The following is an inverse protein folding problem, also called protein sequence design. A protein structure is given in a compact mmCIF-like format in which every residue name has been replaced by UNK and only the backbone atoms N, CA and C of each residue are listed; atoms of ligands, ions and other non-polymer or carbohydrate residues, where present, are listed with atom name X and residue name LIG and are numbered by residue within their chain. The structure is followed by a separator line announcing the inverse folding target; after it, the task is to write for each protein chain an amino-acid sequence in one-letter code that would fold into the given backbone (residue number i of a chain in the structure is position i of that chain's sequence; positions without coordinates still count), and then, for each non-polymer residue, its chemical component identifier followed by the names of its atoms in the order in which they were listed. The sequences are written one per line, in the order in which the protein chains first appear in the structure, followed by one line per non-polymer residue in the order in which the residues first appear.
data_IF_785161250097
#
_entry.id   IF_785161250097
#
_cell.length_a   1.000
_cell.length_b   1.000
_cell.length_c   1.000
_cell.angle_alpha   90.00
_cell.angle_beta   90.00
_cell.angle_gamma   90.00
#
_symmetry.space_group_name_H-M   'P 1'
#
loop_
_entity.id
_entity.type
_entity.pdbx_description
1 polymer ?
#
# COMPACT_ATOMS: atom_id res chain seq x y z
N UNK A 1 11.68 3.01 -22.74
CA UNK A 1 10.47 2.52 -22.11
C UNK A 1 10.69 1.81 -20.56
N UNK A 2 10.51 2.14 -19.49
CA UNK A 2 9.99 1.64 -18.11
C UNK A 2 9.26 0.21 -18.30
N UNK A 3 9.70 -0.56 -17.07
CA UNK A 3 9.36 -2.01 -17.40
C UNK A 3 7.30 -2.30 -17.00
N UNK A 4 7.05 -0.92 -16.24
CA UNK A 4 5.34 -0.53 -16.37
C UNK A 4 4.66 0.35 -17.28
N UNK A 5 5.92 0.23 -18.47
CA UNK A 5 5.48 0.89 -19.76
C UNK A 5 3.70 0.81 -20.13
N UNK A 6 2.80 1.13 -19.98
CA UNK A 6 1.10 1.44 -20.35
C UNK A 6 0.33 0.60 -19.67
N UNK A 7 0.89 -0.49 -18.77
CA UNK A 7 0.39 -0.85 -17.30
C UNK A 7 -0.56 -0.12 -16.50
N UNK A 8 -2.10 -0.33 -16.32
CA UNK A 8 -2.46 0.72 -15.44
C UNK A 8 -2.36 0.07 -14.04
N UNK A 9 -2.13 0.48 -12.85
CA UNK A 9 -2.43 0.75 -11.23
C UNK A 9 -2.20 1.59 -10.28
N UNK A 10 -3.73 0.58 -9.62
CA UNK A 10 -4.39 1.55 -8.95
C UNK A 10 -3.70 0.88 -7.25
N UNK A 11 -3.54 2.59 -7.09
CA UNK A 11 -2.96 2.93 -5.59
C UNK A 11 -3.79 3.49 -4.23
N UNK A 12 -4.01 2.96 -3.30
CA UNK A 12 -5.04 3.47 -2.24
C UNK A 12 -3.75 4.05 -1.57
N UNK A 13 -4.51 5.46 -1.27
CA UNK A 13 -3.88 6.58 -0.36
C UNK A 13 -2.28 6.47 -1.02
N UNK A 14 -2.85 7.14 -2.74
CA UNK A 14 -1.61 7.35 -3.41
C UNK A 14 -1.38 9.27 -3.70
N UNK A 15 -2.02 9.88 -2.95
CA UNK A 15 -1.79 11.86 -3.11
C UNK A 15 -0.69 11.80 -2.60
N UNK A 16 -0.44 13.56 -2.99
CA UNK A 16 0.66 13.87 -2.71
C UNK A 16 1.08 14.13 -0.83
N UNK A 17 1.91 14.28 -0.13
CA UNK A 17 2.60 14.15 1.45
C UNK A 17 2.88 13.21 1.73
N UNK A 18 4.02 13.08 1.64
CA UNK A 18 4.83 12.47 2.62
C UNK A 18 5.09 10.93 3.15
N UNK A 19 4.00 10.18 2.86
CA UNK A 19 3.36 9.06 2.93
C UNK A 19 3.99 7.92 1.85
N UNK A 20 3.72 7.07 2.38
CA UNK A 20 4.40 5.79 1.29
C UNK A 20 3.66 5.39 0.18
N UNK A 21 2.24 5.86 0.06
CA UNK A 21 1.67 5.94 -1.48
C UNK A 21 1.78 7.01 -2.12
N UNK A 22 2.97 7.76 -1.95
CA UNK A 22 3.08 8.53 -3.54
C UNK A 22 4.39 8.27 -3.56
N UNK A 23 5.18 7.84 -2.68
CA UNK A 23 6.62 7.48 -3.07
C UNK A 23 6.13 5.83 -4.19
N UNK A 24 5.16 5.04 -4.04
CA UNK A 24 5.17 4.23 -4.45
C UNK A 24 4.35 4.72 -6.06
N UNK A 25 3.78 5.60 -5.85
CA UNK A 25 2.86 6.29 -7.56
C UNK A 25 4.34 7.03 -7.86
N UNK A 26 5.09 7.74 -7.77
CA UNK A 26 6.24 8.53 -7.65
C UNK A 26 6.92 7.03 -8.62
N UNK A 27 7.28 6.12 -7.85
CA UNK A 27 8.15 4.95 -8.68
C UNK A 27 7.59 4.19 -9.80
N UNK A 28 5.78 3.97 -9.88
CA UNK A 28 5.59 3.34 -10.80
C UNK A 28 5.24 4.60 -12.05
N UNK A 29 5.07 5.48 -12.23
CA UNK A 29 5.14 6.86 -12.72
C UNK A 29 6.19 6.59 -13.65
N UNK A 30 7.48 6.66 -12.90
CA UNK A 30 9.31 6.80 -13.29
C UNK A 30 9.30 5.22 -14.45
N UNK A 31 8.32 4.74 -14.13
CA UNK A 31 8.16 3.15 -14.92
C UNK A 31 7.44 3.28 -16.06
N UNK A 32 6.44 4.16 -16.33
CA UNK A 32 5.84 4.47 -17.22
C UNK A 32 4.14 4.34 -16.92
N UNK A 33 4.18 3.42 -15.92
CA UNK A 33 2.40 3.35 -15.78
C UNK A 33 1.76 4.31 -15.37
N UNK A 34 0.62 4.14 -15.96
CA UNK A 34 -0.70 4.82 -15.70
C UNK A 34 -1.44 4.71 -14.50
N UNK A 35 -1.69 5.72 -14.23
CA UNK A 35 -2.23 5.05 -12.18
C UNK A 35 -3.75 5.76 -12.13
N UNK A 36 -4.12 5.13 -11.13
CA UNK A 36 -5.49 5.73 -10.63
C UNK A 36 -5.27 5.59 -9.20
N UNK A 37 -5.39 6.49 -8.94
CA UNK A 37 -4.83 6.69 -7.36
C UNK A 37 -6.86 8.08 -6.50
N UNK A 38 -6.47 6.97 -5.46
CA UNK A 38 -7.70 6.71 -4.41
C UNK A 38 -7.19 7.17 -2.88
N UNK A 39 -8.67 8.13 -2.79
CA UNK A 39 -7.78 8.39 -1.47
C UNK A 39 -9.10 9.65 -0.95
N UNK A 40 -9.21 9.61 0.59
CA UNK A 40 -10.11 11.19 0.96
C UNK A 40 -10.08 12.46 0.74
N UNK A 41 -8.75 12.70 0.21
CA UNK A 41 -8.40 14.34 0.19
C UNK A 41 -8.01 14.35 -1.78
N UNK A 42 -9.15 15.28 -1.87
CA UNK A 42 -8.81 15.51 -3.37
C UNK A 42 -7.69 16.44 -3.59
N UNK A 43 -7.52 17.51 -2.86
CA UNK A 43 -6.37 18.18 -2.84
C UNK A 43 -5.21 18.03 -2.83
N UNK A 44 -4.85 16.51 -2.39
CA UNK A 44 -3.37 15.60 -2.68
C UNK A 44 -3.32 15.07 -3.57
N UNK A 45 -4.67 14.22 -3.91
CA UNK A 45 -4.86 13.71 -5.31
C UNK A 45 -4.65 14.09 -6.55
N UNK A 46 -5.16 15.44 -6.44
CA UNK A 46 -5.13 16.68 -7.86
C UNK A 46 -3.55 16.97 -7.37
N UNK A 47 -3.05 17.62 -6.51
CA UNK A 47 -1.20 18.10 -6.93
C UNK A 47 -0.74 16.70 -7.04
N UNK A 48 -1.04 15.54 -7.19
CA UNK A 48 -0.21 14.31 -7.34
C UNK A 48 -0.36 14.20 -8.91
N UNK A 49 -1.63 14.26 -9.09
CA UNK A 49 -1.41 14.05 -10.63
C UNK A 49 -0.59 15.32 -11.21
N UNK A 50 -1.00 16.28 -11.11
CA UNK A 50 -0.30 17.58 -11.92
C UNK A 50 1.18 17.34 -11.90
N UNK A 51 1.80 16.85 -10.66
CA UNK A 51 3.37 16.78 -10.52
C UNK A 51 3.59 15.34 -11.53
N UNK A 52 3.12 14.38 -11.20
CA UNK A 52 3.17 13.42 -12.06
C UNK A 52 3.05 12.96 -13.31
N UNK A 53 1.90 13.73 -14.20
CA UNK A 53 1.59 13.62 -15.49
C UNK A 53 2.82 14.62 -15.93
N UNK A 54 3.32 15.88 -15.27
CA UNK A 54 3.96 16.47 -15.74
C UNK A 54 5.43 15.80 -16.18
N UNK A 55 5.93 15.23 -14.89
CA UNK A 55 7.14 14.64 -14.87
C UNK A 55 7.42 13.72 -15.78
N UNK A 56 6.60 12.63 -15.87
CA UNK A 56 6.55 11.57 -16.19
C UNK A 56 5.65 11.21 -17.67
N UNK A 57 4.94 12.22 -17.87
CA UNK A 57 4.39 11.75 -19.01
C UNK A 57 3.37 10.95 -19.42
N UNK A 58 2.77 10.46 -18.09
CA UNK A 58 1.66 9.24 -17.85
C UNK A 58 0.53 10.11 -18.05
N UNK A 59 -0.45 9.46 -17.81
CA UNK A 59 -1.70 9.49 -17.14
C UNK A 59 -2.49 8.93 -16.24
N UNK A 60 -2.84 10.22 -15.02
CA UNK A 60 -3.55 9.93 -13.71
C UNK A 60 -4.83 10.37 -13.62
N UNK A 61 -5.74 9.61 -12.99
CA UNK A 61 -6.89 9.37 -12.12
C UNK A 61 -6.87 9.47 -11.12
N UNK A 62 -7.25 10.46 -10.29
CA UNK A 62 -7.70 10.48 -8.92
C UNK A 62 -9.04 10.53 -8.78
N UNK A 63 -9.33 9.51 -7.93
CA UNK A 63 -11.07 8.97 -7.85
C UNK A 63 -10.83 8.77 -6.21
N UNK A 64 -11.24 9.65 -5.65
CA UNK A 64 -11.82 10.23 -3.97
C UNK A 64 -12.94 8.71 -3.69
N UNK A 65 -12.76 8.14 -2.44
CA UNK A 65 -13.50 7.21 -2.19
C UNK A 65 -12.74 6.85 -0.74
N UNK A 66 -13.91 6.44 0.22
CA UNK A 66 -13.40 5.77 1.52
C UNK A 66 -13.86 4.27 1.28
N UNK A 67 -12.38 3.80 1.66
CA UNK A 67 -12.15 2.32 1.20
C UNK A 67 -12.48 1.34 2.47
N UNK A 68 -13.52 1.65 2.78
CA UNK A 68 -14.41 0.97 4.17
C UNK A 68 -16.34 1.30 3.46
N UNK A 69 -16.13 1.61 2.09
CA UNK A 69 -17.23 1.69 1.52
C UNK A 69 -17.17 0.96 0.42
N UNK A 70 -18.14 -0.35 0.22
CA UNK A 70 -17.90 -0.91 -0.44
C UNK A 70 -18.37 -0.36 -2.01
N UNK A 71 -19.34 0.53 -2.22
CA UNK A 71 -20.10 0.64 -3.06
C UNK A 71 -19.04 1.98 -3.63
N UNK A 72 -18.02 2.44 -2.96
CA UNK A 72 -17.39 3.39 -3.09
C UNK A 72 -16.11 3.13 -4.17
N UNK A 73 -15.60 1.67 -3.79
CA UNK A 73 -14.45 1.04 -4.05
C UNK A 73 -14.92 0.93 -5.68
N UNK A 74 -16.04 0.09 -5.53
CA UNK A 74 -16.77 -0.77 -6.78
C UNK A 74 -16.81 0.80 -7.90
N UNK A 75 -16.90 2.14 -7.68
CA UNK A 75 -16.74 3.16 -8.65
C UNK A 75 -15.51 3.39 -8.81
N UNK A 76 -14.25 3.39 -7.70
CA UNK A 76 -12.95 3.50 -8.32
C UNK A 76 -12.53 2.60 -9.25
N UNK A 77 -13.06 0.82 -9.41
CA UNK A 77 -12.56 0.44 -10.25
C UNK A 77 -13.73 0.18 -11.50
N UNK A 78 -14.29 0.47 -11.50
CA UNK A 78 -15.92 0.90 -12.84
C UNK A 78 -14.77 2.28 -13.03
N UNK A 79 -14.32 3.62 -12.32
CA UNK A 79 -13.75 4.50 -13.00
C UNK A 79 -12.80 4.38 -13.83
N UNK A 80 -11.76 3.52 -13.44
CA UNK A 80 -9.89 2.80 -13.89
C UNK A 80 -10.36 2.26 -14.92
N UNK A 81 -11.40 0.80 -15.02
CA UNK A 81 -11.57 0.15 -16.15
C UNK A 81 -12.10 1.20 -17.33
N UNK A 82 -13.23 2.11 -17.30
CA UNK A 82 -14.20 3.27 -18.26
C UNK A 82 -12.69 3.87 -18.42
N UNK A 83 -11.93 4.65 -17.79
CA UNK A 83 -10.30 5.68 -18.67
C UNK A 83 -9.68 4.61 -19.20
N UNK A 84 -9.12 3.52 -18.71
CA UNK A 84 -7.98 2.46 -19.02
C UNK A 84 -8.60 1.20 -19.63
N UNK A 85 -9.72 0.76 -19.84
CA UNK A 85 -9.99 -0.80 -20.44
C UNK A 85 -9.26 -1.58 -19.70
N UNK A 86 -8.20 -1.80 -18.85
CA UNK A 86 -7.62 -3.08 -17.96
C UNK A 86 -7.06 -2.28 -16.93
N UNK A 87 -6.60 -3.12 -15.33
CA UNK A 87 -6.16 -3.38 -14.50
C UNK A 87 -4.90 -3.93 -14.30
N UNK A 88 -3.72 -3.84 -14.17
CA UNK A 88 -2.36 -4.66 -14.36
C UNK A 88 -2.04 -4.62 -12.52
N UNK A 89 -2.24 -3.91 -11.82
CA UNK A 89 -1.54 -3.90 -10.15
C UNK A 89 -3.01 -3.37 -9.62
N UNK A 90 -2.93 -3.98 -8.32
CA UNK A 90 -3.29 -3.30 -7.29
C UNK A 90 -2.63 -3.03 -6.22
N UNK A 91 -2.30 -1.90 -5.45
CA UNK A 91 -1.66 -1.76 -4.61
C UNK A 91 -2.46 -1.40 -3.40
N UNK A 92 -2.79 -1.95 -2.08
CA UNK A 92 -3.49 -1.57 -1.15
C UNK A 92 -2.97 -1.06 -0.07
N UNK A 93 -1.96 0.36 -0.08
CA UNK A 93 -2.11 0.45 0.92
C UNK A 93 -2.60 1.79 2.28
N UNK A 94 -3.82 1.95 1.61
CA UNK A 94 -4.01 3.01 2.78
C UNK A 94 -4.84 2.15 4.08
N UNK A 95 -4.69 2.80 5.51
CA UNK A 95 -4.93 2.67 6.53
C UNK A 95 -5.70 3.60 7.48
N UNK A 96 -5.55 3.64 8.23
CA UNK A 96 -6.50 4.36 9.53
C UNK A 96 -6.52 4.22 10.65
N UNK A 97 -6.09 3.91 11.57
CA UNK A 97 -5.96 3.38 13.17
C UNK A 97 -6.11 4.84 14.11
N UNK A 98 -6.31 4.07 15.25
CA UNK A 98 -5.77 4.36 16.60
C UNK A 98 -4.83 4.07 16.75
N UNK A 99 -3.73 4.52 17.06
CA UNK A 99 -2.44 4.20 17.56
C UNK A 99 -1.88 4.59 18.79
N UNK A 100 -1.27 4.14 19.72
CA UNK A 100 -1.03 4.34 20.82
C UNK A 100 -2.13 4.13 22.14
N UNK A 101 -3.07 3.65 21.93
CA UNK A 101 -4.11 3.30 22.83
C UNK A 101 -4.10 1.71 22.91
N UNK A 102 -3.72 1.43 24.20
CA UNK A 102 -3.47 0.36 25.11
C UNK A 102 -5.03 -0.63 25.11
N UNK A 103 -4.88 -2.43 24.44
CA UNK A 103 -5.91 -2.84 24.28
C UNK A 103 -6.81 -2.76 24.84
N UNK A 104 -7.05 -2.75 26.61
CA UNK A 104 -8.33 -2.11 27.17
C UNK A 104 -8.48 -1.20 27.30
N UNK A 105 -8.47 -0.27 26.49
CA UNK A 105 -8.68 1.60 26.51
C UNK A 105 -9.13 1.47 25.08
N UNK A 106 -9.12 0.40 24.31
CA UNK A 106 -9.82 0.48 23.05
C UNK A 106 -11.16 0.88 22.99
N UNK A 107 -11.99 1.05 22.46
CA UNK A 107 -13.50 1.50 21.73
C UNK A 107 -13.51 0.66 21.01
N UNK A 108 -14.81 0.38 20.48
CA UNK A 108 -15.47 -0.29 19.56
C UNK A 108 -15.17 0.60 18.02
N UNK A 109 -15.44 1.61 17.93
CA UNK A 109 -15.33 2.68 17.06
C UNK A 109 -13.93 2.88 16.60
N UNK A 110 -12.62 2.56 17.50
CA UNK A 110 -11.44 2.83 17.34
C UNK A 110 -10.83 1.19 16.75
N UNK A 111 -11.60 0.71 17.08
CA UNK A 111 -11.04 -0.77 16.47
C UNK A 111 -11.95 -1.20 15.19
N UNK A 112 -13.27 -0.54 14.83
CA UNK A 112 -13.76 -0.57 13.76
C UNK A 112 -13.34 0.16 12.68
N UNK A 113 -12.78 0.96 12.72
CA UNK A 113 -11.69 2.25 12.37
C UNK A 113 -11.33 1.57 12.01
N UNK A 114 -10.45 1.27 12.22
CA UNK A 114 -9.05 0.15 11.81
C UNK A 114 -9.14 -0.82 10.92
N UNK A 115 -10.35 -1.70 11.17
CA UNK A 115 -10.89 -3.21 10.42
C UNK A 115 -11.41 -2.90 9.21
N UNK A 116 -12.62 -1.05 9.30
CA UNK A 116 -13.17 -1.28 7.93
C UNK A 116 -12.57 -0.64 6.83
N UNK A 117 -11.53 0.74 7.77
CA UNK A 117 -10.25 0.91 6.44
C UNK A 117 -8.96 0.20 5.93
N UNK A 118 -9.07 -0.63 6.82
CA UNK A 118 -7.75 -2.06 6.47
C UNK A 118 -8.99 -2.68 6.02
N UNK A 119 -9.07 -3.94 6.75
CA UNK A 119 -9.34 -5.02 6.27
C UNK A 119 -10.38 -5.17 5.25
N UNK A 120 -11.59 -4.52 4.97
CA UNK A 120 -12.36 -4.52 4.91
C UNK A 120 -11.98 -3.67 3.34
N UNK A 121 -11.12 -2.72 3.52
CA UNK A 121 -10.87 -1.86 2.20
C UNK A 121 -10.03 -2.91 1.04
N UNK A 122 -9.08 -3.35 1.96
CA UNK A 122 -8.63 -4.66 0.80
C UNK A 122 -9.62 -5.48 0.57
N UNK A 123 -9.87 -6.10 1.31
CA UNK A 123 -11.22 -7.33 0.71
C UNK A 123 -12.11 -6.42 -0.74
N UNK A 124 -12.72 -5.37 -0.25
CA UNK A 124 -13.24 -4.96 -1.31
C UNK A 124 -12.41 -4.61 -2.85
N UNK A 125 -11.67 -3.85 -2.66
CA UNK A 125 -10.37 -3.49 -3.71
C UNK A 125 -10.13 -4.72 -4.53
N UNK A 126 -9.94 -6.05 -3.80
CA UNK A 126 -9.50 -7.48 -4.66
C UNK A 126 -10.18 -7.85 -5.08
N UNK A 127 -11.43 -7.89 -4.27
CA UNK A 127 -13.18 -8.71 -4.56
C UNK A 127 -13.36 -8.12 -6.09
N UNK A 128 -13.70 -6.58 -6.28
CA UNK A 128 -14.00 -6.06 -7.57
C UNK A 128 -12.96 -6.07 -8.95
N UNK A 129 -11.53 -6.20 -8.31
CA UNK A 129 -10.85 -6.15 -9.25
C UNK A 129 -10.33 -7.03 -10.24
N UNK A 130 -10.66 -8.27 -9.06
CA UNK A 130 -9.86 -9.68 -9.43
C UNK A 130 -10.25 -9.70 -11.20
N UNK A 131 -11.58 -9.86 -11.50
CA UNK A 131 -11.91 -10.01 -13.14
C UNK A 131 -10.78 -9.31 -14.07
N UNK A 132 -10.45 -8.04 -13.54
CA UNK A 132 -9.35 -7.49 -15.02
C UNK A 132 -8.27 -7.79 -14.37
N UNK A 133 -7.45 -8.31 -13.02
CA UNK A 133 -6.66 -8.58 -12.91
C UNK A 133 -6.20 -9.97 -13.12
N UNK A 134 -7.59 -10.80 -13.58
CA UNK A 134 -7.57 -11.93 -14.44
C UNK A 134 -7.05 -12.03 -15.74
N UNK A 135 -7.78 -11.18 -16.15
CA UNK A 135 -7.32 -10.93 -17.62
C UNK A 135 -6.36 -10.26 -18.04
N UNK A 136 -5.35 -9.73 -17.38
CA UNK A 136 -4.30 -8.81 -17.19
C UNK A 136 -2.77 -9.98 -17.12
N UNK A 137 -3.40 -11.13 -16.15
CA UNK A 137 -2.28 -12.16 -15.50
C UNK A 137 -1.63 -10.49 -14.67
N UNK A 138 -2.52 -10.05 -13.74
CA UNK A 138 -2.08 -8.87 -12.95
C UNK A 138 -1.48 -9.18 -11.68
N UNK A 139 -1.00 -8.50 -10.81
CA UNK A 139 -0.10 -8.42 -9.00
C UNK A 139 -1.08 -7.71 -8.03
N UNK A 140 -1.17 -8.42 -7.04
CA UNK A 140 -1.73 -7.63 -5.77
C UNK A 140 -0.71 -7.43 -4.92
N UNK A 141 -0.25 -6.08 -4.29
CA UNK A 141 0.70 -5.67 -3.12
C UNK A 141 -0.65 -5.22 -2.36
N UNK A 142 -0.75 -5.98 -0.90
CA UNK A 142 -0.89 -5.49 0.05
C UNK A 142 -0.04 -5.27 0.81
N UNK A 143 -0.14 -4.33 1.93
CA UNK A 143 0.40 -3.42 2.70
C UNK A 143 0.03 -3.89 4.58
N UNK A 144 0.83 -4.75 5.16
CA UNK A 144 0.99 -5.19 6.45
C UNK A 144 1.57 -4.39 7.19
N UNK A 145 2.10 -5.00 8.26
CA UNK A 145 3.14 -4.28 9.10
C UNK A 145 3.97 -5.38 10.44
N UNK A 146 5.11 -4.90 10.49
CA UNK A 146 6.12 -5.81 11.34
C UNK A 146 4.72 -5.49 12.71
N UNK A 147 4.06 -4.43 13.05
CA UNK A 147 3.54 -4.21 14.15
C UNK A 147 2.31 -5.26 14.64
N UNK A 148 1.67 -5.93 13.39
CA UNK A 148 1.15 -7.02 13.83
C UNK A 148 2.11 -8.24 13.88
N UNK A 149 3.13 -8.68 12.94
CA UNK A 149 3.47 -10.04 13.23
C UNK A 149 4.70 -10.03 14.66
N UNK A 150 4.73 -8.75 15.27
CA UNK A 150 5.65 -8.35 16.44
C UNK A 150 5.29 -8.12 17.54
N UNK A 151 3.84 -8.01 17.39
CA UNK A 151 2.61 -7.41 18.75
C UNK A 151 3.13 -6.24 19.14
N UNK A 152 3.43 -5.79 18.48
CA UNK A 152 3.49 -4.03 18.55
C UNK A 152 2.53 -3.23 19.94
N UNK A 153 3.07 -2.69 21.24
CA UNK A 153 2.09 -2.65 22.02
C UNK A 153 1.77 -0.74 21.70
N UNK A 154 -0.01 -0.87 22.37
CA UNK A 154 -0.85 0.17 21.27
C UNK A 154 -0.91 0.11 20.14
N UNK A 155 -1.05 -1.04 19.85
CA UNK A 155 -1.54 -1.52 18.23
C UNK A 155 -2.58 -2.04 17.84
N UNK A 156 -3.45 -2.76 19.22
CA UNK A 156 -4.14 -3.84 18.71
C UNK A 156 -5.17 -3.71 17.37
N UNK A 157 -5.88 -2.76 17.07
CA UNK A 157 -6.69 -2.64 16.43
C UNK A 157 -6.05 -2.73 14.88
N UNK A 158 -4.98 -1.95 14.67
CA UNK A 158 -4.10 -2.17 13.83
C UNK A 158 -3.42 -3.49 13.29
N UNK A 159 -2.95 -4.09 14.66
CA UNK A 159 -2.07 -5.51 14.16
C UNK A 159 -3.45 -6.12 13.82
N UNK A 160 -4.73 -6.06 14.20
CA UNK A 160 -5.54 -7.50 14.09
C UNK A 160 -5.97 -6.94 12.26
N UNK A 161 -5.91 -5.76 12.25
CA UNK A 161 -6.21 -6.04 10.83
C UNK A 161 -5.20 -5.76 9.72
N UNK A 162 -4.22 -5.50 9.90
CA UNK A 162 -2.77 -6.30 9.56
C UNK A 162 -2.62 -7.74 9.81
N UNK A 163 -3.08 -8.10 10.14
CA UNK A 163 -3.13 -9.90 10.14
C UNK A 163 -3.82 -10.30 9.27
N UNK A 164 -5.30 -9.60 9.86
CA UNK A 164 -6.27 -10.39 8.76
C UNK A 164 -5.96 -9.90 7.38
N UNK A 165 -5.18 -8.95 6.61
CA UNK A 165 -4.68 -8.89 5.78
C UNK A 165 -3.84 -9.99 4.96
N UNK A 166 -2.97 -9.65 5.73
CA UNK A 166 -1.99 -11.57 5.79
C UNK A 166 -2.42 -12.81 5.53
N UNK A 167 -3.50 -12.74 6.31
CA UNK A 167 -4.39 -14.17 6.02
C UNK A 167 -5.01 -14.07 4.63
N UNK A 168 -6.22 -13.25 3.89
CA UNK A 168 -6.65 -12.78 3.02
C UNK A 168 -5.78 -13.27 2.09
N UNK A 169 -4.42 -12.47 2.19
CA UNK A 169 -3.82 -12.16 1.04
C UNK A 169 -2.90 -13.88 0.45
N UNK A 170 -2.88 -14.73 1.48
CA UNK A 170 -2.47 -16.00 0.96
C UNK A 170 -4.00 -16.67 0.48
N UNK A 171 -4.62 -16.64 0.94
CA UNK A 171 -5.88 -17.31 0.40
C UNK A 171 -5.93 -16.90 -1.44
N UNK A 172 -6.39 -15.52 -1.37
CA UNK A 172 -6.32 -15.09 -2.46
C UNK A 172 -4.98 -16.03 -3.56
N UNK A 173 -3.49 -15.78 -2.83
CA UNK A 173 -2.71 -16.15 -3.53
C UNK A 173 -3.10 -17.55 -3.96
N UNK A 174 -3.11 -18.25 -3.10
CA UNK A 174 -3.54 -19.68 -3.34
C UNK A 174 -4.92 -20.00 -4.50
N UNK A 175 -5.95 -18.97 -4.18
CA UNK A 175 -7.15 -18.95 -5.17
C UNK A 175 -7.15 -18.53 -6.79
N UNK A 176 -6.20 -17.40 -6.85
CA UNK A 176 -5.99 -16.84 -8.36
C UNK A 176 -4.67 -17.44 -8.94
N UNK A 177 -3.98 -18.25 -8.54
CA UNK A 177 -2.54 -18.58 -8.81
C UNK A 177 -2.65 -19.43 -10.27
N UNK A 178 -4.09 -20.03 -10.14
CA UNK A 178 -4.44 -20.74 -11.72
C UNK A 178 -4.85 -19.60 -13.24
N UNK A 179 -4.87 -18.41 -12.55
CA UNK A 179 -5.02 -17.03 -13.30
C UNK A 179 -3.93 -16.45 -13.97
N UNK A 180 -2.41 -17.15 -13.03
CA UNK A 180 -1.57 -16.14 -13.44
C UNK A 180 -1.57 -15.01 -12.33
N UNK A 181 -2.27 -14.55 -11.31
CA UNK A 181 -2.30 -13.40 -10.95
C UNK A 181 -1.43 -13.95 -9.35
N UNK A 182 -0.22 -12.99 -9.23
CA UNK A 182 0.25 -12.86 -7.92
C UNK A 182 -0.54 -11.77 -6.64
N UNK A 183 0.01 -12.21 -5.55
CA UNK A 183 -0.36 -11.86 -4.44
C UNK A 183 0.43 -11.66 -3.33
N UNK A 184 0.92 -10.47 -3.18
CA UNK A 184 2.06 -10.60 -1.96
C UNK A 184 1.68 -9.46 -0.90
N UNK A 185 2.64 -9.55 -0.03
CA UNK A 185 2.53 -8.79 1.34
C UNK A 185 3.60 -8.06 1.69
N UNK A 186 3.76 -6.92 1.89
CA UNK A 186 4.51 -5.87 2.25
C UNK A 186 4.26 -5.40 3.71
N UNK A 187 5.57 -5.50 4.51
CA UNK A 187 5.99 -5.06 5.83
C UNK A 187 6.49 -3.64 5.75
N UNK A 188 6.05 -2.76 6.01
CA UNK A 188 7.23 -1.53 5.61
C UNK A 188 7.59 -0.86 6.73
N UNK A 189 9.29 -0.22 7.30
CA UNK A 189 9.23 0.72 8.06
C UNK A 189 9.92 1.65 7.56
N UNK A 190 9.01 3.07 7.25
CA UNK A 190 9.52 4.14 6.32
C UNK A 190 9.76 5.69 7.13
N UNK A 191 10.06 6.10 6.71
CA UNK A 191 10.30 7.68 6.56
C UNK A 191 8.94 8.24 6.42
N UNK A 192 8.27 8.69 7.21
CA UNK A 192 7.07 9.13 6.59
C UNK A 192 6.59 10.88 6.90
N UNK A 193 5.91 11.40 6.83
CA UNK A 193 5.84 13.23 7.18
C UNK A 193 5.70 13.09 9.16
N UNK A 194 5.26 12.20 9.31
CA UNK A 194 4.96 11.93 10.68
C UNK A 194 5.75 12.10 11.42
N UNK A 195 7.01 10.88 10.92
CA UNK A 195 8.58 10.49 11.37
C UNK A 195 9.09 11.62 11.16
N UNK A 196 9.11 12.52 10.11
CA UNK A 196 9.86 13.43 9.82
C UNK A 196 9.62 14.37 11.07
N UNK A 197 8.35 15.07 11.16
CA UNK A 197 8.10 16.01 12.69
C UNK A 197 8.29 15.31 13.75
N UNK A 198 8.26 14.15 14.21
CA UNK A 198 8.65 13.13 15.13
C UNK A 198 9.91 13.56 15.37
N UNK A 199 11.40 12.89 14.10
CA UNK A 199 12.47 13.44 14.59
C UNK A 199 13.01 14.89 14.57
N UNK A 200 11.81 15.76 14.44
CA UNK A 200 12.45 17.65 14.11
C UNK A 200 12.41 17.39 15.62
N UNK A 201 11.40 17.12 16.47
CA UNK A 201 10.97 17.19 17.79
C UNK A 201 11.40 16.48 18.78
N UNK A 202 11.98 14.92 18.61
CA UNK A 202 12.66 14.29 19.21
C UNK A 202 13.74 13.95 18.98
N UNK A 203 15.40 14.64 18.63
CA UNK A 203 16.32 14.15 17.99
C UNK A 203 17.08 13.18 18.25
N UNK A 204 16.81 12.95 19.61
CA UNK A 204 17.95 12.03 20.48
C UNK A 204 17.16 10.74 20.79
N UNK A 205 16.43 11.13 20.74
CA UNK A 205 14.78 9.83 20.75
C UNK A 205 15.27 9.32 19.32
N UNK A 206 14.98 9.90 18.20
CA UNK A 206 15.32 9.36 16.80
C UNK A 206 16.57 8.58 16.36
N UNK A 207 18.05 9.39 17.15
CA UNK A 207 19.05 8.69 16.54
C UNK A 207 19.19 7.41 17.70
N UNK A 208 18.62 6.82 19.11
CA UNK A 208 18.68 6.10 19.32
C UNK A 208 17.65 5.13 18.31
N UNK A 209 16.56 5.38 18.01
CA UNK A 209 15.76 4.40 17.42
C UNK A 209 16.47 4.08 16.11
N UNK A 210 16.77 4.95 15.59
CA UNK A 210 17.71 4.25 14.28
C UNK A 210 18.74 3.16 14.39
N UNK A 211 19.44 3.68 15.66
CA UNK A 211 20.66 2.45 16.66
C UNK A 211 20.50 0.86 16.72
N UNK A 212 18.67 1.17 16.80
CA UNK A 212 18.17 -0.52 16.98
C UNK A 212 17.81 -0.93 15.21
N UNK A 213 18.26 -0.43 14.13
CA UNK A 213 17.69 -0.66 12.54
C UNK A 213 19.24 -1.09 12.22
N UNK A 214 19.28 -2.09 11.40
CA UNK A 214 20.86 -2.33 11.20
C UNK A 214 21.16 -1.75 10.21
N UNK A 215 20.75 -1.41 9.15
CA UNK A 215 20.86 -0.36 8.63
C UNK A 215 21.00 1.36 8.64
N UNK A 216 20.54 1.50 10.12
CA UNK A 216 20.92 2.59 10.80
C UNK A 216 20.12 3.86 10.23
N UNK A 217 18.91 3.30 9.76
CA UNK A 217 17.61 4.64 8.89
C UNK A 217 16.59 3.70 8.62
N UNK A 218 15.48 4.80 8.81
CA UNK A 218 14.15 4.11 7.91
C UNK A 218 14.34 4.20 6.64
N UNK A 219 13.47 3.38 5.65
CA UNK A 219 13.15 3.33 4.63
C UNK A 219 12.80 4.41 3.68
N UNK A 220 12.95 5.06 2.66
CA UNK A 220 12.93 5.91 1.81
C UNK A 220 10.92 5.43 0.81
N UNK A 221 10.51 6.37 0.92
CA UNK A 221 9.16 5.52 0.50
C UNK A 221 8.97 5.72 -1.07
N UNK A 222 9.97 6.02 -2.03
CA UNK A 222 9.84 5.99 -3.38
C UNK A 222 11.11 4.54 -3.73
N UNK A 223 12.28 5.12 -3.06
CA UNK A 223 13.50 3.99 -3.40
C UNK A 223 13.87 2.60 -2.53
N UNK A 224 13.11 3.03 -1.66
CA UNK A 224 13.18 0.99 -0.68
C UNK A 224 11.42 0.52 -0.75
N UNK A 225 10.97 1.22 -0.97
CA UNK A 225 9.19 1.02 -0.79
C UNK A 225 9.02 0.64 -2.23
N UNK A 226 8.61 1.53 -2.62
CA UNK A 226 8.51 2.23 -4.16
C UNK A 226 8.72 1.34 -5.04
N UNK A 227 9.99 1.25 -5.24
CA UNK A 227 10.82 0.13 -6.35
C UNK A 227 10.87 -1.61 -6.06
N UNK A 228 10.90 -1.92 -4.33
CA UNK A 228 10.53 -3.39 -4.61
C UNK A 228 9.12 -3.29 -4.80
N UNK A 229 7.80 -2.58 -5.22
CA UNK A 229 6.34 -2.84 -5.25
C UNK A 229 6.64 -3.13 -7.06
N UNK A 230 7.52 -2.13 -7.40
CA UNK A 230 7.69 -1.91 -9.27
C UNK A 230 8.50 -3.42 -9.55
N UNK A 231 8.71 -4.14 -8.59
CA UNK A 231 9.50 -5.56 -9.15
C UNK A 231 8.66 -6.38 -8.96
N UNK A 232 7.87 -6.37 -7.51
CA UNK A 232 6.85 -7.81 -7.28
C UNK A 232 5.56 -6.83 -8.32
N UNK A 233 5.40 -6.49 -9.11
CA UNK A 233 4.35 -6.09 -9.70
C UNK A 233 4.78 -6.44 -11.74
N UNK A 234 6.07 -6.63 -11.39
CA UNK A 234 6.83 -6.65 -13.00
C UNK A 234 6.45 -8.10 -13.36
N UNK A 235 7.15 -8.84 -14.41
CA UNK A 235 7.24 -10.33 -14.95
C UNK A 235 8.72 -10.66 -14.19
N UNK A 236 9.53 -10.50 -13.91
CA UNK A 236 10.51 -10.96 -13.08
C UNK A 236 10.19 -11.61 -11.89
N UNK A 237 8.71 -10.95 -11.23
CA UNK A 237 8.48 -11.71 -10.11
C UNK A 237 7.21 -12.31 -10.07
N UNK A 238 6.80 -12.65 -11.49
CA UNK A 238 5.99 -13.38 -11.36
C UNK A 238 5.36 -14.87 -10.58
N UNK A 239 6.42 -15.55 -10.19
CA UNK A 239 6.38 -16.98 -9.70
C UNK A 239 6.63 -16.43 -7.99
N UNK A 240 6.91 -15.46 -7.78
CA UNK A 240 6.95 -14.96 -6.11
C UNK A 240 5.17 -14.43 -5.83
N UNK A 241 4.74 -15.33 -5.57
CA UNK A 241 3.15 -15.15 -4.58
C UNK A 241 3.01 -15.77 -3.12
N UNK A 242 1.91 -15.26 -2.25
CA UNK A 242 1.63 -15.57 -1.18
C UNK A 242 2.57 -15.20 -0.34
N UNK A 243 3.98 -14.37 -0.20
CA UNK A 243 4.72 -13.95 0.35
C UNK A 243 4.52 -12.85 1.06
N UNK A 244 4.95 -13.05 2.42
CA UNK A 244 5.32 -11.55 3.53
C UNK A 244 6.70 -11.08 3.36
N UNK A 245 6.93 -10.06 2.73
CA UNK A 245 8.41 -9.10 2.95
C UNK A 245 8.22 -8.61 3.27
N UNK A 246 9.64 -8.32 4.72
CA UNK A 246 9.88 -7.33 5.41
C UNK A 246 10.49 -6.44 5.05
N UNK A 247 10.20 -5.31 5.20
CA UNK A 247 11.30 -4.01 4.01
C UNK A 247 11.41 -2.65 5.33
N UNK A 248 12.65 -3.48 6.61
CA UNK A 248 12.48 -2.95 7.80
C UNK A 248 14.23 -2.63 7.47
N UNK A 249 15.03 -2.71 7.01
CA UNK A 249 16.14 -1.89 6.94
C UNK A 249 16.63 -3.44 8.04
N UNK A 250 16.55 -4.57 8.14
CA UNK A 250 17.09 -5.90 8.55
C UNK A 250 16.42 -6.13 10.32
N UNK A 251 15.51 -4.79 10.79
CA UNK A 251 14.87 -4.77 12.16
C UNK A 251 13.38 -6.44 11.88
N UNK A 252 13.39 -6.55 10.68
CA UNK A 252 11.96 -7.78 10.62
C UNK A 252 12.31 -8.95 10.67
N UNK A 253 13.35 -9.50 11.00
CA UNK A 253 13.95 -10.48 10.59
C UNK A 253 13.49 -11.67 11.21
N UNK A 254 12.63 -12.84 10.76
CA UNK A 254 12.09 -14.27 11.28
C UNK A 254 12.43 -15.20 10.69
N UNK A 255 12.28 -16.24 11.45
CA UNK A 255 13.11 -17.29 11.11
C UNK A 255 12.55 -17.85 9.88
#
# INVERSE_FOLDING_TARGET
MGIMDGKVVIITGGGKGGGIGYGISTAFAKEGANLVITGRNTAKMDSAKEELERLYGIQVLPVQADGGIEEQVKNVIDKAVEKFGKINVLINNAQNSASGVMLVDHTKEDFDRAIYSGLYAVFFYMKHAFPYLKETHGSVINFASGAGLFGKPGQSSYAAAKEGIRGLSRVAATEWGEFDVNVNIVCPLVMTDALVKWKEAYPEVYEQTIKGIPMRRFGDPEKDIGRTCVFLASDDAKYISGETITMQGGSGIRP
#
